data_IF_359031929344
#
_entry.id   IF_359031929344
#
_cell.length_a   1.000
_cell.length_b   1.000
_cell.length_c   1.000
_cell.angle_alpha   90.00
_cell.angle_beta   90.00
_cell.angle_gamma   90.00
#
_symmetry.space_group_name_H-M   'P 1'
#
loop_
_entity.id
_entity.type
_entity.pdbx_description
1 polymer ?
#
# COMPACT_ATOMS: atom_id res chain seq x y z
N UNK A 1 26.10 33.75 7.07
CA UNK A 1 25.43 32.72 6.57
C UNK A 1 26.32 31.62 6.81
N UNK A 2 25.59 30.53 7.47
CA UNK A 2 25.69 29.47 7.73
C UNK A 2 25.39 27.99 7.06
N UNK A 3 26.70 27.63 6.36
CA UNK A 3 25.77 26.41 5.20
C UNK A 3 25.36 25.04 6.10
N UNK A 4 24.40 25.28 6.88
CA UNK A 4 23.58 23.81 7.13
C UNK A 4 23.03 23.03 6.12
N UNK A 5 23.98 22.94 5.11
CA UNK A 5 23.03 21.84 3.90
C UNK A 5 23.85 21.22 4.49
N UNK A 6 22.75 19.30 4.54
CA UNK A 6 23.18 18.02 4.80
C UNK A 6 23.50 17.45 6.57
N UNK A 7 22.45 18.13 7.30
CA UNK A 7 21.59 17.66 8.46
C UNK A 7 20.39 16.54 7.57
N UNK A 8 20.52 15.21 7.03
CA UNK A 8 19.53 14.46 7.06
C UNK A 8 18.66 14.40 8.29
N UNK A 9 17.81 15.00 8.31
CA UNK A 9 17.27 15.24 9.45
C UNK A 9 16.39 14.09 9.88
N UNK A 10 16.78 13.63 11.02
CA UNK A 10 16.58 12.07 11.22
C UNK A 10 14.88 12.38 12.06
N UNK A 11 14.13 11.67 11.78
CA UNK A 11 12.91 11.48 11.94
C UNK A 11 13.31 10.48 13.53
N UNK A 12 13.53 9.73 13.63
CA UNK A 12 13.86 8.89 14.42
C UNK A 12 15.75 8.72 15.14
N UNK A 13 16.11 8.47 15.93
CA UNK A 13 17.27 7.84 16.67
C UNK A 13 17.48 6.77 17.03
N UNK A 14 18.50 6.40 16.76
CA UNK A 14 19.23 4.53 16.91
C UNK A 14 18.18 3.39 16.12
N UNK A 15 18.15 2.40 17.09
CA UNK A 15 17.54 1.21 16.40
C UNK A 15 16.41 1.09 15.72
N UNK A 16 15.69 2.18 15.32
CA UNK A 16 14.77 2.63 14.92
C UNK A 16 14.54 2.31 13.58
N UNK A 17 15.73 2.86 12.88
CA UNK A 17 16.00 3.14 11.29
C UNK A 17 16.22 1.75 10.64
N UNK A 18 16.39 0.81 11.65
CA UNK A 18 16.47 -0.54 10.57
C UNK A 18 15.08 -1.53 10.77
N UNK A 19 14.04 -0.88 11.24
CA UNK A 19 12.99 -0.94 11.49
C UNK A 19 12.26 -0.50 10.33
N UNK A 20 12.58 0.98 10.35
CA UNK A 20 11.99 1.79 9.02
C UNK A 20 12.48 1.25 7.75
N UNK A 21 13.64 0.80 7.43
CA UNK A 21 14.35 0.36 6.43
C UNK A 21 13.60 -1.12 5.65
N UNK A 22 13.42 -1.83 6.86
CA UNK A 22 12.66 -3.24 6.51
C UNK A 22 11.46 -3.26 6.12
N UNK A 23 11.06 -2.00 6.64
CA UNK A 23 9.39 -1.34 7.08
C UNK A 23 9.30 -1.49 5.04
N UNK A 24 10.38 -0.14 4.63
CA UNK A 24 10.16 0.22 3.06
C UNK A 24 10.33 -1.04 2.41
N UNK A 25 11.26 -1.84 2.15
CA UNK A 25 12.05 -2.85 1.76
C UNK A 25 10.61 -4.28 1.54
N UNK A 26 9.66 -4.13 2.62
CA UNK A 26 8.88 -4.81 3.20
C UNK A 26 7.64 -4.33 2.33
N UNK A 27 7.47 -2.97 2.23
CA UNK A 27 6.44 -2.28 1.40
C UNK A 27 6.64 -2.34 -0.30
N UNK A 28 8.42 -2.11 -0.46
CA UNK A 28 8.56 -2.18 -2.01
C UNK A 28 8.70 -3.74 -2.29
N UNK A 29 8.53 -5.47 -1.69
CA UNK A 29 8.66 -6.09 -2.10
C UNK A 29 6.97 -6.79 -2.27
N UNK A 30 6.38 -5.77 -1.54
CA UNK A 30 4.38 -6.27 -1.50
C UNK A 30 4.17 -5.51 -2.60
N UNK A 31 4.97 -4.43 -2.84
CA UNK A 31 4.09 -3.63 -4.17
C UNK A 31 4.87 -4.60 -5.17
N UNK A 32 5.81 -4.92 -5.43
CA UNK A 32 6.14 -5.63 -6.30
C UNK A 32 5.50 -6.97 -6.72
N UNK A 33 5.09 -7.82 -6.03
CA UNK A 33 4.33 -9.06 -5.78
C UNK A 33 2.88 -8.88 -6.77
N UNK A 34 2.45 -7.52 -5.43
CA UNK A 34 1.45 -6.79 -6.29
C UNK A 34 1.38 -6.83 -7.44
N UNK A 35 2.30 -5.80 -8.20
CA UNK A 35 2.27 -5.88 -9.36
C UNK A 35 2.01 -7.06 -10.34
N UNK A 36 3.12 -8.02 -9.93
CA UNK A 36 3.37 -9.19 -10.71
C UNK A 36 2.14 -10.17 -10.40
N UNK A 37 1.35 -10.26 -9.23
CA UNK A 37 0.12 -10.58 -8.96
C UNK A 37 -0.77 -10.18 -10.04
N UNK A 38 -1.15 -8.69 -10.39
CA UNK A 38 -1.63 -8.60 -11.11
C UNK A 38 -1.52 -8.94 -12.64
N UNK A 39 -0.30 -8.73 -12.76
CA UNK A 39 0.36 -9.08 -14.63
C UNK A 39 -0.47 -10.49 -14.89
N UNK A 40 -0.28 -11.36 -13.69
CA UNK A 40 0.81 -13.32 -14.05
C UNK A 40 -0.52 -14.17 -14.04
N UNK A 41 -1.60 -13.41 -12.97
CA UNK A 41 -2.83 -14.50 -12.15
C UNK A 41 -4.33 -13.45 -12.42
N UNK A 42 -4.97 -14.22 -13.13
CA UNK A 42 -6.23 -13.46 -13.24
C UNK A 42 -7.47 -14.28 -12.40
N UNK A 43 -7.06 -14.89 -11.28
CA UNK A 43 -8.42 -15.74 -10.36
C UNK A 43 -8.63 -14.30 -9.45
N UNK A 44 -9.89 -14.59 -9.73
CA UNK A 44 -10.71 -13.69 -9.30
C UNK A 44 -10.19 -13.47 -7.05
N UNK A 45 -10.15 -14.76 -6.69
CA UNK A 45 -9.73 -15.24 -5.11
C UNK A 45 -8.62 -14.32 -5.12
N UNK A 46 -7.84 -14.53 -5.60
CA UNK A 46 -6.10 -13.37 -5.39
C UNK A 46 -6.23 -12.16 -5.12
N UNK A 47 -7.41 -11.60 -6.13
CA UNK A 47 -7.53 -10.20 -6.74
C UNK A 47 -8.33 -9.80 -5.02
N UNK A 48 -9.34 -10.32 -4.83
CA UNK A 48 -9.65 -9.90 -3.29
C UNK A 48 -9.16 -10.10 -2.48
N UNK A 49 -7.94 -10.92 -2.28
CA UNK A 49 -7.30 -11.19 -0.99
C UNK A 49 -6.12 -9.96 -1.00
N UNK A 50 -5.80 -9.67 -2.22
CA UNK A 50 -5.12 -8.49 -2.14
C UNK A 50 -6.00 -7.16 -2.17
N UNK A 51 -7.16 -7.15 -2.61
CA UNK A 51 -7.95 -5.90 -2.17
C UNK A 51 -8.20 -5.76 -0.38
N UNK A 52 -8.43 -7.03 0.02
CA UNK A 52 -8.80 -6.93 1.65
C UNK A 52 -7.63 -6.56 2.58
N UNK A 53 -6.55 -7.33 1.81
CA UNK A 53 -5.21 -7.08 2.69
C UNK A 53 -4.37 -5.72 2.62
N UNK A 54 -4.32 -4.89 1.25
CA UNK A 54 -4.28 -3.87 1.07
C UNK A 54 -5.16 -2.33 1.51
N UNK A 55 -6.39 -2.96 1.67
CA UNK A 55 -6.89 -1.90 2.48
C UNK A 55 -7.38 -1.98 3.53
N UNK A 56 -6.60 -2.86 4.70
CA UNK A 56 -6.98 -2.79 6.05
C UNK A 56 -5.66 -2.28 6.28
N UNK A 57 -4.22 -3.57 5.69
CA UNK A 57 -2.67 -3.19 6.28
C UNK A 57 -2.41 -2.51 6.35
N UNK A 58 -2.28 -1.46 5.32
CA UNK A 58 -1.77 -0.03 5.82
C UNK A 58 -2.24 1.31 6.20
N UNK A 59 -3.57 1.19 6.04
CA UNK A 59 -4.41 2.21 6.83
C UNK A 59 -4.14 1.74 8.51
N UNK A 60 -4.37 0.44 9.32
CA UNK A 60 -3.71 0.22 10.24
C UNK A 60 -2.07 0.57 10.68
N UNK A 61 -1.58 0.67 9.68
CA UNK A 61 0.00 0.49 10.02
C UNK A 61 0.19 1.73 10.30
N UNK A 62 -0.50 3.13 9.23
CA UNK A 62 -0.45 4.10 9.91
C UNK A 62 -1.26 5.05 11.09
N UNK A 63 -1.87 4.08 11.71
CA UNK A 63 -2.63 4.13 12.94
C UNK A 63 -1.34 3.93 13.62
N UNK A 64 -0.77 2.89 13.42
CA UNK A 64 0.30 1.70 14.84
C UNK A 64 1.74 2.86 14.63
N UNK A 65 1.76 3.60 13.39
CA UNK A 65 2.95 4.06 13.03
C UNK A 65 3.18 5.78 14.21
N UNK A 66 1.90 6.36 13.90
CA UNK A 66 1.54 7.45 15.04
C UNK A 66 1.68 7.12 16.54
N UNK A 67 0.84 6.10 16.91
CA UNK A 67 0.87 6.12 18.37
C UNK A 67 1.72 4.88 19.38
N UNK A 68 2.33 4.60 18.36
CA UNK A 68 3.55 3.53 19.09
C UNK A 68 4.91 3.99 18.41
N UNK A 69 5.24 4.64 17.41
CA UNK A 69 6.00 4.71 16.98
C UNK A 69 6.87 6.13 17.11
N UNK A 70 6.18 7.16 16.42
CA UNK A 70 6.28 8.32 16.15
C UNK A 70 5.75 9.51 17.66
N UNK A 71 4.65 8.89 18.42
CA UNK A 71 4.35 9.48 19.35
C UNK A 71 5.51 9.41 20.56
N UNK A 72 5.63 7.85 20.79
CA UNK A 72 6.82 7.61 21.73
C UNK A 72 8.28 7.96 21.69
N UNK A 73 8.77 7.84 20.58
CA UNK A 73 10.04 8.57 19.79
C UNK A 73 10.42 9.37 18.76
N UNK A 74 9.45 10.28 18.91
CA UNK A 74 9.62 11.24 17.35
C UNK A 74 10.34 12.37 17.92
N UNK A 75 11.20 12.92 17.23
CA UNK A 75 12.23 14.36 17.35
C UNK A 75 11.33 15.49 17.94
N UNK A 76 11.85 16.49 18.91
CA UNK A 76 10.92 17.29 18.84
C UNK A 76 11.35 18.78 17.66
N UNK A 77 9.55 18.84 17.38
CA UNK A 77 9.46 19.75 16.07
C UNK A 77 9.66 19.16 14.87
N UNK A 78 9.69 17.58 14.85
CA UNK A 78 9.31 16.48 13.58
C UNK A 78 8.25 16.46 12.89
N UNK A 79 6.90 16.67 14.04
CA UNK A 79 5.58 16.38 13.93
C UNK A 79 5.29 17.15 12.18
N UNK A 80 5.54 18.09 11.99
CA UNK A 80 5.17 18.52 10.24
C UNK A 80 5.62 18.01 9.20
N UNK A 81 6.78 17.28 9.69
CA UNK A 81 7.90 16.05 8.46
C UNK A 81 6.72 14.55 8.18
N UNK A 82 6.90 14.43 9.80
CA UNK A 82 5.92 12.73 9.92
C UNK A 82 4.33 12.86 9.21
N UNK A 83 3.74 14.29 8.96
CA UNK A 83 2.48 14.74 8.63
C UNK A 83 2.50 14.68 7.50
N UNK A 84 3.45 15.16 6.49
CA UNK A 84 3.96 15.04 5.53
C UNK A 84 4.00 13.63 4.95
N UNK A 85 4.70 13.08 5.28
CA UNK A 85 5.27 11.82 5.18
C UNK A 85 4.07 10.63 5.48
N UNK A 86 3.07 11.02 5.94
CA UNK A 86 1.62 10.45 6.01
C UNK A 86 1.23 10.26 5.19
N UNK A 87 0.73 11.70 4.78
CA UNK A 87 0.23 12.50 3.74
C UNK A 87 0.84 11.54 2.01
N UNK A 88 2.06 11.68 1.71
CA UNK A 88 2.50 11.37 0.47
C UNK A 88 2.44 9.76 0.63
N UNK A 89 2.58 9.25 1.72
CA UNK A 89 2.20 7.53 1.44
C UNK A 89 0.90 7.52 1.59
N UNK A 90 -0.01 7.89 1.98
CA UNK A 90 -1.60 7.43 1.82
C UNK A 90 -2.05 7.98 0.46
N UNK A 91 -1.30 8.99 0.04
CA UNK A 91 -1.79 9.11 -1.76
C UNK A 91 -1.52 7.61 -2.15
N UNK A 92 -0.10 7.66 -2.51
CA UNK A 92 0.84 6.45 -3.19
C UNK A 92 -0.31 5.41 -2.64
N UNK A 93 -0.12 4.80 -1.22
CA UNK A 93 -1.15 3.54 -1.18
C UNK A 93 -2.84 3.63 -1.88
N UNK A 94 -3.06 4.78 -1.62
CA UNK A 94 -4.73 4.82 -2.54
C UNK A 94 -4.62 4.86 -3.89
N UNK A 95 -3.42 5.25 -4.71
CA UNK A 95 -3.34 5.07 -5.91
C UNK A 95 -3.44 3.13 -6.28
N UNK A 96 -2.44 2.59 -5.34
CA UNK A 96 -1.84 1.07 -5.97
C UNK A 96 -3.64 0.29 -5.35
N UNK A 97 -4.08 0.84 -4.65
CA UNK A 97 -5.60 0.66 -3.90
C UNK A 97 -6.38 0.35 -5.07
N UNK A 98 -7.10 1.66 -6.00
CA UNK A 98 -7.31 2.38 -7.14
C UNK A 98 -7.55 1.17 -7.81
N UNK A 99 -5.84 0.90 -8.34
CA UNK A 99 -5.31 -0.02 -9.48
C UNK A 99 -5.48 -1.36 -8.97
N UNK A 100 -5.40 -1.94 -7.80
CA UNK A 100 -6.38 -3.47 -7.63
C UNK A 100 -7.68 -3.70 -7.69
N UNK A 101 -8.63 -2.50 -7.48
CA UNK A 101 -10.26 -2.32 -7.54
C UNK A 101 -10.39 -2.44 -8.82
N UNK A 102 -9.92 -1.48 -9.87
CA UNK A 102 -9.88 -1.54 -10.91
C UNK A 102 -9.73 -2.64 -11.40
N UNK A 103 -8.87 -3.66 -11.56
CA UNK A 103 -8.19 -5.09 -12.27
C UNK A 103 -9.54 -6.02 -11.81
N UNK A 104 -9.99 -5.92 -10.65
CA UNK A 104 -10.32 -6.97 -9.93
C UNK A 104 -12.19 -6.40 -10.68
N UNK A 105 -13.02 -5.32 -10.76
CA UNK A 105 -14.00 -5.22 -11.38
C UNK A 105 -13.72 -5.54 -12.92
N UNK A 106 -12.81 -5.40 -13.75
CA UNK A 106 -12.60 -5.85 -14.93
C UNK A 106 -12.61 -7.21 -15.55
N UNK A 107 -11.99 -7.98 -14.53
CA UNK A 107 -11.97 -9.63 -14.30
C UNK A 107 -13.19 -9.72 -13.87
N UNK A 108 -14.04 -9.11 -12.86
CA UNK A 108 -15.41 -9.42 -12.59
C UNK A 108 -16.84 -9.53 -13.90
N UNK A 109 -16.38 -8.45 -14.59
CA UNK A 109 -17.43 -8.25 -15.47
C UNK A 109 -17.09 -9.09 -16.89
N UNK A 110 -15.46 -9.72 -17.27
CA UNK A 110 -14.96 -10.51 -17.89
C UNK A 110 -15.74 -11.81 -17.75
N UNK A 111 -15.82 -12.47 -15.92
CA UNK A 111 -16.40 -13.76 -15.24
C UNK A 111 -18.03 -13.20 -15.73
N UNK A 112 -18.76 -12.14 -15.77
CA UNK A 112 -20.25 -12.29 -15.83
C UNK A 112 -20.33 -12.17 -17.36
N UNK A 113 -19.84 -12.16 -18.14
CA UNK A 113 -20.07 -12.31 -19.72
C UNK A 113 -19.62 -13.54 -20.18
N UNK A 114 -18.78 -14.06 -19.75
CA UNK A 114 -18.42 -15.63 -20.03
C UNK A 114 -19.59 -16.55 -19.87
N UNK A 115 -20.29 -16.69 -18.16
CA UNK A 115 -21.18 -17.00 -18.38
C UNK A 115 -22.66 -16.86 -18.90
N UNK A 116 -22.85 -15.52 -19.16
CA UNK A 116 -23.86 -15.66 -19.99
C UNK A 116 -23.75 -16.13 -21.22
N UNK A 117 -22.68 -16.20 -21.86
CA UNK A 117 -22.52 -16.74 -23.44
C UNK A 117 -22.84 -18.32 -23.14
N UNK A 118 -22.50 -19.05 -21.81
CA UNK A 118 -23.01 -20.48 -22.02
C UNK A 118 -23.83 -20.77 -21.10
N UNK A 119 -24.66 -20.22 -21.49
CA UNK A 119 -26.09 -20.01 -20.68
C UNK A 119 -27.28 -19.96 -21.86
N UNK A 120 -26.24 -19.49 -22.86
CA UNK A 120 -27.47 -18.71 -24.10
C UNK A 120 -26.82 -20.00 -25.23
N UNK A 121 -25.85 -20.84 -25.51
CA UNK A 121 -25.58 -21.96 -26.00
C UNK A 121 -26.64 -23.04 -25.36
N UNK A 122 -26.93 -23.51 -24.20
CA UNK A 122 -27.43 -24.37 -23.31
C UNK A 122 -28.99 -24.38 -24.03
N UNK A 123 -29.81 -23.45 -24.22
CA UNK A 123 -31.10 -22.93 -24.31
C UNK A 123 -31.06 -22.84 -25.90
N UNK A 124 -30.39 -22.72 -26.98
CA UNK A 124 -30.43 -22.13 -28.58
C UNK A 124 -30.39 -24.10 -29.56
#
# INVERSE_FOLDING_TARGET
MNNDASGMRMIYEGPLQIGIYAFIFFGLFALAITLWVLYRRDTLRIKYLLLVAWGILPPVWFVVEYFFIFLPYGAPGSFGFFQYGQDIASKLWAAVFALISIDLYKASERAKEARKHETSEDYG
#
